data_IF_763529857967
#
_entry.id   IF_763529857967
#
_cell.length_a   1.000
_cell.length_b   1.000
_cell.length_c   1.000
_cell.angle_alpha   90.00
_cell.angle_beta   90.00
_cell.angle_gamma   90.00
#
_symmetry.space_group_name_H-M   'P 1'
#
loop_
_entity.id
_entity.type
_entity.pdbx_description
1 polymer ?
#
# COMPACT_ATOMS: atom_id res chain seq x y z
N UNK A 1 10.73 31.80 -18.87
CA UNK A 1 11.14 30.91 -17.70
C UNK A 1 11.67 29.36 -18.09
N UNK A 2 12.98 29.44 -18.32
CA UNK A 2 13.87 28.14 -18.61
C UNK A 2 13.39 27.19 -18.12
N UNK A 3 13.08 25.86 -19.48
CA UNK A 3 12.81 24.65 -19.83
C UNK A 3 13.77 23.64 -18.25
N UNK A 4 14.61 23.87 -18.13
CA UNK A 4 15.48 23.32 -16.49
C UNK A 4 14.27 23.73 -15.28
N UNK A 5 13.90 24.50 -15.17
CA UNK A 5 13.39 25.24 -13.87
C UNK A 5 12.13 24.45 -14.12
N UNK A 6 10.94 24.27 -14.94
CA UNK A 6 9.69 23.37 -14.99
C UNK A 6 9.91 22.04 -14.73
N UNK A 7 11.58 21.25 -15.19
CA UNK A 7 11.47 19.94 -14.69
C UNK A 7 12.03 19.64 -13.53
N UNK A 8 12.07 20.15 -13.05
CA UNK A 8 12.77 20.85 -11.52
C UNK A 8 11.64 21.11 -10.48
N UNK A 9 10.32 21.95 -11.30
CA UNK A 9 9.24 22.23 -10.54
C UNK A 9 8.46 20.80 -10.44
N UNK A 10 8.34 19.91 -11.47
CA UNK A 10 7.63 18.91 -11.61
C UNK A 10 7.89 17.63 -11.02
N UNK A 11 9.06 17.63 -10.64
CA UNK A 11 9.85 16.71 -9.36
C UNK A 11 9.62 16.92 -7.89
N UNK A 12 9.46 18.61 -7.99
CA UNK A 12 9.77 19.10 -6.45
C UNK A 12 9.14 18.42 -5.65
N UNK A 13 8.99 18.04 -4.51
CA UNK A 13 7.51 17.67 -3.62
C UNK A 13 7.05 19.04 -2.81
N UNK A 14 5.84 18.41 -3.04
CA UNK A 14 4.64 19.31 -2.54
C UNK A 14 4.83 20.20 -1.45
N UNK A 15 5.76 19.35 -0.52
CA UNK A 15 6.24 20.30 0.82
C UNK A 15 7.02 21.44 0.86
N UNK A 16 7.78 21.29 -0.67
CA UNK A 16 9.07 22.67 -0.91
C UNK A 16 8.38 23.54 -1.53
N UNK A 17 7.08 23.81 -2.45
CA UNK A 17 6.46 24.40 -3.15
C UNK A 17 6.10 25.79 -1.98
N UNK A 18 6.50 26.84 -2.44
CA UNK A 18 6.39 28.00 -1.71
C UNK A 18 5.44 29.01 -2.61
N UNK A 19 4.87 29.11 -3.17
CA UNK A 19 3.31 30.11 -3.85
C UNK A 19 2.45 29.16 -4.58
N UNK A 20 1.57 29.86 -4.70
CA UNK A 20 0.57 29.53 -5.68
C UNK A 20 0.91 29.12 -7.07
N UNK A 21 1.60 29.81 -7.42
CA UNK A 21 2.19 30.13 -9.04
C UNK A 21 3.24 28.62 -9.36
N UNK A 22 3.97 28.11 -8.22
CA UNK A 22 4.60 26.88 -8.60
C UNK A 22 3.78 25.87 -8.39
N UNK A 23 2.64 25.65 -7.57
CA UNK A 23 1.70 24.87 -7.10
C UNK A 23 0.82 24.81 -9.12
N UNK A 24 0.27 25.63 -9.08
CA UNK A 24 -0.43 25.51 -11.03
C UNK A 24 0.80 25.31 -12.05
N UNK A 25 1.91 25.52 -12.15
CA UNK A 25 3.23 25.34 -13.12
C UNK A 25 3.30 23.74 -12.82
N UNK A 26 3.63 22.71 -11.18
CA UNK A 26 3.76 21.96 -11.02
C UNK A 26 2.20 20.86 -11.88
N UNK A 27 1.62 21.38 -11.35
CA UNK A 27 0.25 20.63 -12.05
C UNK A 27 0.18 20.28 -12.82
N UNK A 28 -0.09 21.35 -13.78
CA UNK A 28 0.02 21.82 -15.01
C UNK A 28 0.89 20.62 -16.44
N UNK A 29 2.42 20.83 -15.87
CA UNK A 29 4.13 20.09 -16.48
C UNK A 29 3.46 18.76 -15.72
N UNK A 30 2.98 18.62 -14.34
CA UNK A 30 3.23 16.83 -14.45
C UNK A 30 1.70 16.41 -14.66
N UNK A 31 0.82 16.79 -15.00
CA UNK A 31 -0.67 16.35 -16.10
C UNK A 31 -0.14 16.18 -17.48
N UNK A 32 0.75 16.95 -18.18
CA UNK A 32 1.08 16.67 -19.33
C UNK A 32 1.90 15.28 -19.60
N UNK A 33 2.88 15.63 -18.63
CA UNK A 33 3.96 14.16 -18.31
C UNK A 33 3.19 13.52 -18.10
N UNK A 34 1.92 12.87 -17.06
CA UNK A 34 1.15 11.81 -16.82
C UNK A 34 0.58 11.54 -17.91
N UNK A 35 -0.44 12.21 -18.92
CA UNK A 35 -0.49 12.18 -20.29
C UNK A 35 -0.19 11.12 -20.90
N UNK A 36 0.92 11.70 -21.28
CA UNK A 36 2.27 10.83 -22.41
C UNK A 36 2.83 9.48 -21.75
N UNK A 37 2.94 9.81 -20.47
CA UNK A 37 3.42 8.65 -19.68
C UNK A 37 2.38 7.06 -19.61
N UNK A 38 1.19 7.45 -19.18
CA UNK A 38 -0.02 6.18 -18.74
C UNK A 38 -0.69 6.39 -20.24
N UNK A 39 -0.88 7.53 -20.93
CA UNK A 39 -1.18 6.73 -22.86
C UNK A 39 0.30 5.43 -23.21
N UNK A 40 1.39 6.22 -23.35
CA UNK A 40 2.37 4.66 -23.70
C UNK A 40 2.79 3.81 -23.11
N UNK A 41 2.39 4.00 -21.58
CA UNK A 41 1.87 2.63 -20.28
C UNK A 41 0.72 1.80 -20.80
N UNK A 42 -0.05 1.89 -21.00
CA UNK A 42 -1.45 1.39 -21.30
C UNK A 42 -0.97 0.93 -22.89
N UNK A 43 -0.70 1.60 -23.80
CA UNK A 43 -0.76 1.06 -25.13
C UNK A 43 0.46 -0.62 -25.09
N UNK A 44 1.20 0.09 -24.63
CA UNK A 44 2.08 -1.27 -24.60
C UNK A 44 1.91 -2.07 -23.64
N UNK A 45 1.87 -2.05 -22.38
CA UNK A 45 1.22 -3.46 -21.68
C UNK A 45 -0.62 -3.97 -21.86
N UNK A 46 -1.63 -2.79 -21.92
CA UNK A 46 -2.64 -3.34 -22.55
C UNK A 46 -3.01 -4.18 -23.75
N UNK A 47 -2.58 -2.93 -24.68
CA UNK A 47 -2.82 -2.80 -25.96
C UNK A 47 -1.92 -3.89 -26.47
N UNK A 48 -0.47 -4.03 -26.30
CA UNK A 48 0.62 -4.54 -27.20
C UNK A 48 0.76 -6.20 -26.40
N UNK A 49 0.94 -6.16 -25.18
CA UNK A 49 1.31 -7.54 -24.48
C UNK A 49 0.04 -8.28 -23.64
N UNK A 50 -1.00 -7.54 -23.64
CA UNK A 50 -2.15 -8.27 -23.14
C UNK A 50 -3.01 -8.41 -24.55
N UNK A 51 -3.37 -7.64 -25.65
CA UNK A 51 -3.98 -7.36 -26.68
C UNK A 51 -5.42 -7.33 -26.66
N UNK A 52 -5.48 -6.36 -25.32
CA UNK A 52 -6.65 -5.94 -25.03
C UNK A 52 -6.97 -4.36 -25.28
N UNK A 53 -8.08 -3.77 -25.48
CA UNK A 53 -8.40 -2.43 -25.49
C UNK A 53 -8.16 -1.46 -24.21
N UNK A 54 -7.09 -0.73 -24.34
CA UNK A 54 -6.13 -0.07 -23.83
C UNK A 54 -6.27 1.79 -23.35
N UNK A 55 -7.71 2.10 -24.44
CA UNK A 55 -8.31 2.72 -23.68
C UNK A 55 -8.70 3.15 -22.42
N UNK A 56 -9.68 2.20 -21.94
CA UNK A 56 -10.21 2.49 -20.81
C UNK A 56 -8.95 2.53 -19.40
N UNK A 57 -8.15 1.39 -19.61
CA UNK A 57 -6.84 1.71 -18.65
C UNK A 57 -6.73 3.05 -18.70
N UNK A 58 -6.02 3.73 -19.82
CA UNK A 58 -5.52 5.15 -20.16
C UNK A 58 -6.54 6.05 -19.37
N UNK A 59 -7.35 6.01 -19.56
CA UNK A 59 -8.30 7.09 -18.76
C UNK A 59 -8.82 6.72 -17.71
N UNK A 60 -8.52 5.95 -16.86
CA UNK A 60 -8.91 5.49 -15.38
C UNK A 60 -7.64 5.55 -15.10
N UNK A 61 -6.31 5.67 -15.51
CA UNK A 61 -4.98 5.75 -15.08
C UNK A 61 -4.70 7.32 -14.95
N UNK A 62 -4.95 8.25 -16.09
CA UNK A 62 -5.11 9.72 -16.30
C UNK A 62 -6.20 10.34 -15.79
N UNK A 63 -6.97 10.49 -15.68
CA UNK A 63 -8.03 10.80 -14.99
C UNK A 63 -8.06 10.92 -13.04
N UNK A 64 -7.75 9.53 -12.98
CA UNK A 64 -7.68 9.57 -11.08
C UNK A 64 -6.31 9.85 -10.82
N UNK A 65 -5.38 9.83 -11.48
CA UNK A 65 -3.84 10.29 -11.40
C UNK A 65 -3.96 11.46 -11.17
N UNK A 66 -4.79 12.56 -12.09
CA UNK A 66 -4.68 13.93 -12.19
C UNK A 66 -5.11 14.70 -11.01
N UNK A 67 -6.64 13.96 -10.34
CA UNK A 67 -7.21 14.50 -8.96
C UNK A 67 -6.43 14.19 -7.99
N UNK A 68 -5.97 12.67 -7.69
CA UNK A 68 -5.09 12.67 -7.03
C UNK A 68 -3.49 14.01 -6.44
N UNK A 69 -2.99 14.08 -7.80
CA UNK A 69 -2.49 15.23 -7.97
C UNK A 69 -2.61 16.63 -7.69
N UNK A 70 -4.10 16.84 -7.97
CA UNK A 70 -4.40 17.99 -7.54
C UNK A 70 -4.97 18.24 -6.12
N UNK A 71 -5.14 17.25 -5.57
CA UNK A 71 -5.21 17.33 -4.54
C UNK A 71 -4.42 17.56 -3.70
N UNK A 72 -2.79 16.18 -4.03
CA UNK A 72 -1.74 16.45 -2.97
C UNK A 72 -1.08 17.27 -3.68
N UNK A 73 -1.18 18.08 -4.51
CA UNK A 73 -0.87 19.65 -4.96
C UNK A 73 -1.02 20.30 -3.99
N UNK A 74 -2.25 21.04 -3.65
CA UNK A 74 -3.12 22.18 -3.81
C UNK A 74 -3.53 21.72 -1.83
N UNK A 75 -3.78 20.60 -1.54
CA UNK A 75 -4.12 20.25 -0.35
C UNK A 75 -2.83 19.72 0.84
N UNK A 76 -2.11 19.90 0.20
CA UNK A 76 -0.44 18.94 0.67
C UNK A 76 -0.65 19.81 2.54
N UNK A 77 -0.48 20.91 2.85
CA UNK A 77 -0.40 21.50 4.26
C UNK A 77 -1.53 21.00 4.85
N UNK A 78 -2.13 21.13 4.44
CA UNK A 78 -3.98 20.81 5.21
C UNK A 78 -3.84 19.17 5.70
N UNK A 79 -2.96 18.47 4.91
CA UNK A 79 -3.07 17.08 4.60
C UNK A 79 -1.68 16.69 5.66
N UNK A 80 -0.62 17.52 5.85
CA UNK A 80 0.22 17.09 6.62
C UNK A 80 -0.11 17.35 8.21
N UNK A 81 -0.63 18.52 7.96
CA UNK A 81 -1.18 19.38 9.52
C UNK A 81 -2.04 18.21 9.96
N UNK A 82 -2.67 18.22 9.15
CA UNK A 82 -3.62 16.93 10.08
C UNK A 82 -3.21 15.32 10.33
N UNK A 83 -2.17 14.97 9.64
CA UNK A 83 -1.36 13.63 9.76
C UNK A 83 -0.13 13.78 9.44
N UNK A 84 0.28 14.57 9.80
CA UNK A 84 1.99 14.28 10.22
C UNK A 84 2.71 13.47 8.79
N UNK A 85 2.19 14.03 7.22
CA UNK A 85 2.71 13.19 6.46
C UNK A 85 4.52 13.41 6.16
N UNK A 86 5.21 14.28 6.55
CA UNK A 86 6.70 14.70 6.78
C UNK A 86 7.11 13.66 7.92
N UNK A 87 8.06 12.65 7.29
CA UNK A 87 8.96 12.07 8.75
C UNK A 87 9.58 13.11 9.14
N UNK A 88 9.88 12.75 11.11
CA UNK A 88 10.62 13.15 11.87
C UNK A 88 12.11 12.52 12.05
N UNK A 89 11.65 11.14 12.03
CA UNK A 89 13.19 10.52 12.42
C UNK A 89 13.30 9.38 10.88
N UNK A 90 12.37 9.09 10.44
CA UNK A 90 12.79 7.95 9.26
C UNK A 90 13.06 8.73 8.35
N UNK A 91 14.37 7.55 7.82
CA UNK A 91 14.96 7.86 6.36
C UNK A 91 14.40 8.00 5.12
N UNK A 92 13.23 7.83 4.95
CA UNK A 92 11.87 8.10 4.05
C UNK A 92 11.50 9.03 3.54
N UNK A 93 11.09 9.38 2.50
CA UNK A 93 10.79 10.70 2.00
C UNK A 93 9.33 11.08 2.46
N UNK A 94 8.75 9.92 3.32
CA UNK A 94 7.82 10.28 3.94
C UNK A 94 7.54 9.13 5.42
N UNK A 95 6.82 9.87 6.30
CA UNK A 95 6.41 9.23 7.05
C UNK A 95 5.28 8.15 7.03
N UNK A 96 5.16 7.25 8.16
CA UNK A 96 3.72 5.79 7.74
C UNK A 96 2.72 6.67 7.39
N UNK A 97 2.09 7.95 7.78
CA UNK A 97 0.81 8.30 7.06
C UNK A 97 0.80 8.33 6.23
N UNK A 98 1.81 9.73 5.89
CA UNK A 98 2.34 10.16 4.34
C UNK A 98 1.94 8.89 3.23
N UNK A 99 2.78 7.64 3.79
CA UNK A 99 2.48 6.85 2.63
C UNK A 99 0.72 6.40 2.90
N UNK A 100 0.62 6.14 3.23
CA UNK A 100 -0.98 5.64 3.22
C UNK A 100 -1.87 6.54 2.80
N UNK A 101 -1.39 8.27 3.49
CA UNK A 101 -2.14 9.50 2.47
C UNK A 101 -2.26 9.38 0.73
N UNK A 102 -0.96 8.56 0.70
CA UNK A 102 -0.46 8.64 -1.11
C UNK A 102 -1.37 7.46 -1.54
N UNK A 103 -1.51 6.53 -0.44
CA UNK A 103 -2.56 4.97 -0.90
C UNK A 103 -3.91 5.44 -1.34
N UNK A 104 -4.24 6.13 -0.10
CA UNK A 104 -5.85 6.92 -0.14
C UNK A 104 -6.41 7.75 -1.45
N UNK A 105 -5.41 8.73 -2.11
CA UNK A 105 -5.21 9.61 -2.76
C UNK A 105 -5.52 9.01 -4.43
N UNK A 106 -4.71 7.70 -4.74
CA UNK A 106 -4.45 6.90 -5.30
C UNK A 106 -5.61 5.72 -5.34
N UNK A 107 -6.34 5.59 -4.49
CA UNK A 107 -6.97 4.38 -4.60
C UNK A 107 -8.27 4.15 -5.62
N UNK A 108 -8.93 5.43 -6.18
CA UNK A 108 -9.71 5.15 -7.11
C UNK A 108 -9.24 4.82 -7.81
N UNK A 109 -7.60 5.05 -8.41
CA UNK A 109 -7.17 4.89 -9.54
C UNK A 109 -6.84 3.08 -9.81
N UNK A 110 -6.58 2.35 -8.59
CA UNK A 110 -6.46 1.37 -8.44
C UNK A 110 -7.61 0.58 -8.57
N UNK A 111 -9.06 1.17 -8.49
CA UNK A 111 -9.91 0.73 -8.64
C UNK A 111 -10.90 0.61 -9.75
N UNK A 112 -10.05 1.47 -10.40
CA UNK A 112 -11.10 1.77 -12.05
C UNK A 112 -9.91 0.89 -12.92
N UNK A 113 -8.64 1.00 -12.49
CA UNK A 113 -7.78 -0.11 -13.55
C UNK A 113 -8.44 -1.31 -13.24
N UNK A 114 -8.67 -2.04 -12.09
CA UNK A 114 -9.20 -3.20 -12.16
C UNK A 114 -10.72 -3.00 -13.02
N UNK A 115 -11.51 -2.60 -12.53
CA UNK A 115 -12.88 -2.26 -13.35
C UNK A 115 -12.48 -2.10 -14.98
N UNK A 116 -11.41 -1.69 -15.37
CA UNK A 116 -11.04 -1.59 -17.09
C UNK A 116 -10.84 -2.79 -17.46
N UNK A 117 -10.09 -3.46 -16.81
CA UNK A 117 -9.46 -5.10 -16.91
C UNK A 117 -10.39 -5.58 -16.84
N UNK A 118 -11.36 -6.34 -16.07
CA UNK A 118 -13.01 -6.82 -16.04
C UNK A 118 -13.62 -6.36 -17.50
N UNK A 119 -13.59 -5.34 -17.34
CA UNK A 119 -14.56 -4.57 -19.02
C UNK A 119 -13.99 -5.34 -20.22
N UNK A 120 -12.61 -4.79 -19.99
CA UNK A 120 -11.90 -5.35 -21.21
C UNK A 120 -11.63 -7.08 -21.72
N UNK A 121 -11.86 -7.76 -20.72
CA UNK A 121 -11.41 -9.25 -20.61
C UNK A 121 -12.74 -10.01 -20.20
N UNK A 122 -13.95 -9.43 -20.44
CA UNK A 122 -14.94 -9.55 -20.71
C UNK A 122 -15.77 -10.68 -19.09
N UNK A 123 -15.13 -10.03 -18.14
CA UNK A 123 -14.94 -10.52 -16.90
C UNK A 123 -15.32 -9.48 -15.77
N UNK A 124 -16.47 -8.79 -15.80
CA UNK A 124 -16.82 -7.65 -14.52
C UNK A 124 -16.10 -7.62 -13.79
N UNK A 125 -16.65 -9.30 -13.20
CA UNK A 125 -17.10 -9.84 -11.44
C UNK A 125 -15.38 -9.20 -11.52
N UNK A 126 -14.68 -10.58 -12.00
CA UNK A 126 -13.17 -10.25 -11.44
C UNK A 126 -12.26 -8.88 -11.83
N UNK A 127 -13.06 -8.02 -12.79
CA UNK A 127 -12.68 -6.89 -12.43
C UNK A 127 -13.27 -6.10 -10.81
N UNK A 128 -14.17 -6.03 -10.41
CA UNK A 128 -14.80 -5.63 -9.62
C UNK A 128 -14.49 -6.71 -8.08
N UNK A 129 -14.22 -7.87 -8.25
CA UNK A 129 -13.32 -8.30 -7.26
C UNK A 129 -12.01 -7.92 -7.09
N UNK A 130 -10.95 -7.68 -7.94
CA UNK A 130 -10.00 -7.27 -8.12
C UNK A 130 -9.93 -5.75 -7.21
N UNK A 131 -11.06 -4.97 -8.02
CA UNK A 131 -10.70 -3.68 -7.80
C UNK A 131 -10.73 -3.43 -5.62
N UNK A 132 -11.96 -4.26 -5.27
CA UNK A 132 -12.26 -4.83 -4.11
C UNK A 132 -11.20 -4.68 -3.28
N UNK A 133 -10.26 -5.80 -3.45
CA UNK A 133 -9.13 -6.43 -3.37
C UNK A 133 -7.80 -5.75 -3.13
N UNK A 134 -7.49 -4.32 -4.33
CA UNK A 134 -6.70 -3.48 -4.34
C UNK A 134 -7.02 -2.40 -3.13
N UNK A 135 -8.53 -2.13 -2.83
CA UNK A 135 -8.67 -0.98 -2.23
C UNK A 135 -8.92 -1.20 -1.15
N UNK A 136 -9.39 -2.17 -0.69
CA UNK A 136 -9.45 -2.84 0.94
C UNK A 136 -8.41 -3.00 1.99
N UNK A 137 -7.13 -2.98 1.59
CA UNK A 137 -5.82 -3.35 2.17
C UNK A 137 -5.57 -1.71 2.46
N UNK A 138 -5.86 -0.83 1.43
CA UNK A 138 -5.93 0.85 1.95
C UNK A 138 -6.61 1.49 2.75
N UNK A 139 -8.01 0.74 2.81
CA UNK A 139 -8.77 1.45 3.73
C UNK A 139 -8.90 0.70 5.03
N UNK A 140 -8.12 -0.02 5.42
CA UNK A 140 -7.98 -0.50 6.31
C UNK A 140 -6.65 -0.21 7.15
N UNK A 141 -6.05 0.33 6.32
CA UNK A 141 -4.47 1.62 6.91
C UNK A 141 -4.93 2.79 7.22
N UNK A 142 -5.83 2.90 6.04
CA UNK A 142 -6.58 4.56 7.03
C UNK A 142 -6.98 4.58 7.80
N UNK A 143 -7.81 3.60 8.55
CA UNK A 143 -8.24 3.54 9.44
C UNK A 143 -7.39 3.41 11.05
N UNK A 144 -6.34 2.65 10.66
CA UNK A 144 -5.16 2.78 11.40
C UNK A 144 -4.16 3.33 11.36
N UNK A 145 -4.52 4.83 10.57
CA UNK A 145 -3.17 5.77 10.41
C UNK A 145 -2.81 6.08 11.42
N UNK A 146 -2.97 6.49 12.64
CA UNK A 146 -2.27 6.85 14.20
C UNK A 146 -2.11 5.77 14.92
N UNK A 147 -2.18 4.26 14.33
CA UNK A 147 -1.93 3.43 15.45
C UNK A 147 -0.40 3.32 15.14
N UNK A 148 0.00 3.45 14.45
CA UNK A 148 1.53 3.61 13.70
C UNK A 148 2.08 4.86 13.34
N UNK A 149 3.63 4.73 13.70
CA UNK A 149 4.56 6.23 13.49
C UNK A 149 5.67 5.80 12.92
N UNK A 150 6.75 6.73 12.90
CA UNK A 150 8.15 6.61 12.90
C UNK A 150 8.89 5.89 13.96
N UNK A 151 8.34 6.36 14.99
CA UNK A 151 8.97 5.10 16.20
C UNK A 151 8.68 3.97 15.99
N UNK A 152 7.82 2.95 15.42
CA UNK A 152 7.70 1.71 14.84
C UNK A 152 9.37 1.56 14.39
N UNK A 153 10.19 1.96 13.71
CA UNK A 153 11.43 2.01 13.10
C UNK A 153 12.31 1.60 14.42
N UNK A 154 12.23 2.12 15.44
CA UNK A 154 12.84 1.94 17.01
C UNK A 154 12.92 0.21 17.71
N UNK A 155 13.30 -0.21 17.46
CA UNK A 155 13.36 -1.84 18.08
C UNK A 155 14.06 -2.08 19.40
N UNK A 156 13.60 -2.17 20.36
CA UNK A 156 14.32 -2.54 21.84
C UNK A 156 14.88 -3.83 21.64
N UNK A 157 16.06 -3.71 22.04
CA UNK A 157 16.86 -4.95 21.93
C UNK A 157 17.20 -5.54 23.21
N UNK A 158 17.49 -4.98 24.51
CA UNK A 158 18.10 -5.33 25.79
C UNK A 158 17.93 -3.70 26.66
N UNK A 159 17.65 -4.04 27.87
CA UNK A 159 17.91 -3.25 29.24
C UNK A 159 19.66 -3.36 28.76
N UNK A 160 20.54 -2.13 28.76
CA UNK A 160 21.94 -1.84 29.10
C UNK A 160 21.67 -1.56 30.32
N UNK A 161 22.57 -1.61 31.79
CA UNK A 161 22.79 -1.15 32.51
C UNK A 161 24.34 -0.02 32.30
N UNK A 162 23.51 1.37 32.35
CA UNK A 162 24.91 2.46 32.35
C UNK A 162 25.74 2.78 33.24
N UNK A 163 27.07 2.62 33.42
CA UNK A 163 27.99 3.18 34.54
C UNK A 163 27.44 4.22 34.90
N UNK A 164 27.31 4.47 36.25
CA UNK A 164 27.03 5.72 37.23
C UNK A 164 27.49 7.60 36.05
N UNK A 165 28.48 7.42 35.45
CA UNK A 165 28.80 7.79 34.51
C UNK A 165 29.29 8.21 33.65
N UNK A 166 28.40 8.60 32.22
CA UNK A 166 29.00 8.46 30.83
C UNK A 166 29.29 10.00 30.10
N UNK A 167 30.72 9.70 29.64
CA UNK A 167 31.06 11.14 29.28
C UNK A 167 31.05 10.62 27.88
N UNK A 168 30.26 11.51 27.09
CA UNK A 168 30.12 11.96 25.79
C UNK A 168 31.42 12.30 24.80
N UNK A 169 31.17 12.03 23.47
CA UNK A 169 32.62 13.03 22.60
C UNK A 169 32.85 13.87 22.76
N UNK A 170 31.56 14.87 23.35
CA UNK A 170 31.65 15.97 23.09
C UNK A 170 31.77 16.64 24.81
N UNK A 171 32.23 15.70 25.40
CA UNK A 171 32.71 15.96 27.23
C UNK A 171 31.85 16.32 27.92
N UNK A 172 30.32 15.98 27.79
CA UNK A 172 29.04 16.26 28.00
C UNK A 172 28.97 15.30 29.21
N UNK A 173 28.97 14.90 30.92
CA UNK A 173 28.51 13.73 31.53
C UNK A 173 27.54 13.72 31.43
N UNK A 174 26.61 12.52 31.12
CA UNK A 174 24.92 12.06 31.31
C UNK A 174 25.22 11.47 32.48
N UNK A 175 24.83 12.30 33.75
CA UNK A 175 24.37 12.06 34.40
C UNK A 175 22.23 11.87 34.35
N UNK A 176 22.31 10.71 33.61
CA UNK A 176 21.07 10.72 34.02
C UNK A 176 20.42 9.65 35.03
N UNK A 177 20.34 9.75 35.96
CA UNK A 177 19.41 9.35 37.06
C UNK A 177 18.35 8.07 36.86
N UNK A 178 18.63 7.56 35.69
CA UNK A 178 18.12 5.98 35.60
C UNK A 178 19.51 5.27 35.15
N UNK A 179 19.67 3.96 35.96
CA UNK A 179 20.63 3.37 36.04
C UNK A 179 20.62 2.40 34.59
N UNK A 180 18.66 2.44 33.80
CA UNK A 180 18.75 1.55 33.11
C UNK A 180 18.51 2.33 31.46
N UNK A 181 19.31 1.77 30.55
CA UNK A 181 19.00 2.18 29.24
C UNK A 181 18.57 0.81 27.86
N UNK A 182 17.54 1.30 27.57
CA UNK A 182 16.82 0.22 26.71
C UNK A 182 17.84 0.36 25.18
N UNK A 183 18.59 -1.06 25.06
CA UNK A 183 19.26 -0.75 23.58
C UNK A 183 18.26 -0.46 22.56
N UNK A 184 18.54 0.19 21.45
CA UNK A 184 17.50 -0.24 20.87
C UNK A 184 18.66 0.01 19.15
N UNK A 185 17.56 -1.21 18.20
CA UNK A 185 18.40 -1.29 16.99
C UNK A 185 17.50 -0.54 15.83
N UNK A 186 17.66 0.24 15.01
CA UNK A 186 16.74 0.61 13.36
C UNK A 186 16.46 -0.81 12.62
N UNK A 187 15.08 -0.93 12.86
CA UNK A 187 14.81 -1.67 11.66
C UNK A 187 13.92 -1.12 10.80
N UNK A 188 13.42 -2.20 9.85
CA UNK A 188 12.70 -1.31 8.54
C UNK A 188 11.55 -0.69 9.09
N UNK A 189 10.96 -1.23 10.50
CA UNK A 189 9.43 -0.79 10.48
C UNK A 189 8.11 -1.43 10.01
N UNK A 190 6.99 -0.36 10.14
CA UNK A 190 6.05 -1.47 9.45
C UNK A 190 5.80 -0.17 8.80
N UNK A 191 6.04 -1.40 7.12
CA UNK A 191 5.88 -0.32 5.95
C UNK A 191 4.89 -0.40 5.09
N UNK A 192 4.26 0.60 4.91
CA UNK A 192 2.88 0.37 3.88
C UNK A 192 2.61 0.11 2.38
N UNK A 193 3.85 0.25 1.98
CA UNK A 193 3.72 -0.16 1.16
C UNK A 193 3.91 -1.93 0.32
N UNK A 194 4.56 -2.43 1.66
CA UNK A 194 4.92 -3.89 1.61
C UNK A 194 3.88 -4.34 1.93
N UNK A 195 3.36 -3.75 2.95
CA UNK A 195 1.64 -4.84 4.13
C UNK A 195 0.62 -4.78 2.53
N UNK A 196 0.56 -3.13 2.01
CA UNK A 196 -0.53 -3.51 0.59
C UNK A 196 -0.15 -3.95 -0.50
N UNK A 197 1.08 -4.18 -0.67
CA UNK A 197 1.43 -5.46 -1.80
C UNK A 197 1.16 -6.66 -1.56
N UNK A 198 1.42 -7.27 -0.40
CA UNK A 198 1.32 -8.46 0.48
C UNK A 198 -0.45 -8.84 0.33
N UNK A 199 -0.97 -8.13 1.09
CA UNK A 199 -2.52 -8.36 1.48
C UNK A 199 -3.26 -8.27 -0.39
N UNK A 200 -2.76 -7.29 -1.48
CA UNK A 200 -3.09 -7.06 -2.32
C UNK A 200 -3.20 -8.45 -3.59
N UNK A 201 -1.42 -9.26 -3.30
CA UNK A 201 -1.47 -10.80 -3.93
C UNK A 201 -2.07 -11.54 -3.42
N UNK A 202 -2.22 -11.95 -2.07
CA UNK A 202 -3.38 -12.34 -1.58
C UNK A 202 -4.72 -12.54 -2.20
N UNK A 203 -5.04 -11.04 -1.81
CA UNK A 203 -6.64 -10.54 -1.87
C UNK A 203 -7.35 -11.08 -3.97
N UNK A 204 -6.43 -10.13 -4.24
CA UNK A 204 -6.22 -10.74 -6.15
C UNK A 204 -6.68 -11.92 -6.71
N UNK A 205 -5.86 -12.75 -5.97
CA UNK A 205 -6.14 -14.50 -6.26
C UNK A 205 -7.43 -14.62 -5.80
N UNK A 206 -7.50 -14.54 -4.29
CA UNK A 206 -8.94 -15.32 -3.43
C UNK A 206 -10.10 -14.58 -3.58
N UNK A 207 -10.07 -12.97 -3.62
CA UNK A 207 -11.42 -12.08 -3.71
C UNK A 207 -11.56 -11.85 -5.39
N UNK A 208 -10.88 -11.90 -5.98
CA UNK A 208 -11.17 -12.34 -7.30
C UNK A 208 -11.26 -12.84 -7.66
N UNK A 209 -10.72 -14.34 -7.68
CA UNK A 209 -11.42 -15.68 -8.20
C UNK A 209 -12.54 -15.85 -7.28
N UNK A 210 -13.13 -15.79 -6.35
CA UNK A 210 -14.28 -15.57 -5.41
C UNK A 210 -15.24 -14.95 -6.54
N UNK A 211 -15.43 -13.59 -6.35
CA UNK A 211 -16.18 -12.64 -7.42
C UNK A 211 -16.57 -13.52 -8.96
N UNK A 212 -14.95 -14.24 -9.88
CA UNK A 212 -15.31 -14.47 -10.59
C UNK A 212 -16.27 -15.90 -11.18
N UNK A 213 -15.72 -16.41 -9.93
CA UNK A 213 -16.73 -17.87 -9.27
C UNK A 213 -17.75 -17.48 -9.28
N UNK A 214 -18.80 -15.66 -9.13
CA UNK A 214 -19.89 -15.32 -8.98
C UNK A 214 -20.73 -15.87 -10.61
N UNK A 215 -19.61 -15.11 -11.57
CA UNK A 215 -19.56 -15.28 -12.81
C UNK A 215 -20.10 -16.52 -13.72
N UNK A 216 -19.38 -17.14 -13.34
CA UNK A 216 -19.08 -18.79 -13.30
C UNK A 216 -20.60 -19.08 -12.72
N UNK A 217 -20.73 -19.42 -11.91
CA UNK A 217 -22.11 -19.73 -11.21
C UNK A 217 -23.19 -19.57 -12.19
N UNK A 218 -23.26 -18.01 -12.71
CA UNK A 218 -24.42 -17.68 -13.24
C UNK A 218 -24.10 -18.68 -14.62
N UNK A 219 -23.22 -18.87 -15.34
CA UNK A 219 -22.77 -19.26 -16.50
C UNK A 219 -22.96 -20.62 -16.94
N UNK A 220 -22.25 -21.72 -16.21
CA UNK A 220 -21.96 -22.54 -15.84
C UNK A 220 -22.54 -24.03 -14.64
N UNK A 221 -22.99 -23.17 -13.58
CA UNK A 221 -23.85 -23.67 -12.31
C UNK A 221 -22.60 -24.25 -11.31
N UNK A 222 -20.86 -24.19 -11.64
CA UNK A 222 -20.02 -24.52 -10.83
C UNK A 222 -18.85 -23.18 -10.81
N UNK A 223 -18.49 -22.79 -9.91
CA UNK A 223 -18.50 -23.38 -8.46
C UNK A 223 -19.82 -23.32 -7.84
N UNK A 224 -20.37 -23.68 -6.97
CA UNK A 224 -21.44 -23.31 -6.13
C UNK A 224 -21.35 -22.04 -5.51
N UNK A 225 -22.20 -21.41 -5.73
CA UNK A 225 -22.93 -19.58 -5.17
C UNK A 225 -21.62 -19.90 -4.04
N UNK A 226 -22.11 -20.77 -3.14
CA UNK A 226 -21.87 -20.91 -1.57
C UNK A 226 -20.23 -20.89 -1.35
N UNK A 227 -19.81 -21.70 -2.34
CA UNK A 227 -18.03 -22.03 -2.45
C UNK A 227 -17.47 -20.43 -2.99
N UNK A 228 -17.84 -19.56 -3.92
CA UNK A 228 -17.30 -18.56 -4.76
C UNK A 228 -17.60 -17.37 -3.29
N UNK A 229 -18.80 -17.17 -2.23
CA UNK A 229 -19.03 -16.32 -1.56
C UNK A 229 -18.08 -16.86 -0.11
N UNK A 230 -17.71 -17.75 -0.21
CA UNK A 230 -16.40 -18.55 0.92
C UNK A 230 -15.10 -18.11 0.20
N UNK A 231 -14.96 -18.17 -0.71
CA UNK A 231 -13.66 -17.36 -1.06
C UNK A 231 -13.61 -16.06 -0.98
N UNK A 232 -14.32 -15.37 -1.33
CA UNK A 232 -14.41 -13.71 -1.00
C UNK A 232 -14.34 -13.63 0.28
N UNK A 233 -14.78 -14.44 1.44
CA UNK A 233 -14.76 -13.93 2.98
C UNK A 233 -13.55 -14.30 3.48
N UNK A 234 -13.19 -15.42 2.90
CA UNK A 234 -11.73 -16.12 2.84
C UNK A 234 -10.72 -15.22 2.78
N UNK A 235 -10.68 -14.81 1.62
CA UNK A 235 -9.94 -13.54 0.78
C UNK A 235 -9.87 -12.58 1.95
N UNK A 236 -10.92 -11.97 2.21
CA UNK A 236 -10.98 -10.73 2.96
C UNK A 236 -10.28 -10.41 4.07
N UNK A 237 -10.74 -11.90 4.76
CA UNK A 237 -10.33 -12.33 5.83
C UNK A 237 -8.49 -12.34 6.55
N UNK A 238 -7.77 -13.01 5.24
CA UNK A 238 -6.76 -13.37 5.10
C UNK A 238 -5.90 -11.85 4.45
N UNK A 239 -6.11 -10.83 3.64
CA UNK A 239 -5.72 -9.65 3.53
C UNK A 239 -5.55 -9.10 5.16
N UNK A 240 -6.60 -9.09 5.64
CA UNK A 240 -7.07 -8.64 7.20
C UNK A 240 -5.72 -8.73 8.00
N UNK A 241 -5.01 -10.16 8.26
CA UNK A 241 -4.11 -10.36 8.51
C UNK A 241 -2.69 -9.41 8.22
N UNK A 242 -2.36 -8.96 7.20
CA UNK A 242 -1.43 -8.41 6.99
C UNK A 242 -1.78 -6.70 7.21
N UNK A 243 -2.81 -6.28 7.76
CA UNK A 243 -3.18 -5.06 8.00
C UNK A 243 -3.15 -4.72 9.46
N UNK A 244 -2.67 -6.07 10.06
CA UNK A 244 -2.66 -6.21 11.64
C UNK A 244 -1.56 -6.71 12.22
N UNK A 245 -0.22 -5.70 11.24
CA UNK A 245 1.28 -6.76 11.44
C UNK A 245 1.64 -6.25 13.34
N UNK A 246 1.43 -5.72 13.69
CA UNK A 246 1.49 -5.70 15.74
C UNK A 246 0.82 -6.18 16.06
N UNK A 247 -0.01 -7.11 15.72
CA UNK A 247 -1.31 -8.33 16.22
C UNK A 247 -0.35 -9.26 16.26
N UNK A 248 0.28 -9.62 14.72
CA UNK A 248 0.74 -10.91 14.50
C UNK A 248 2.30 -10.81 15.09
N UNK A 249 2.98 -9.71 15.29
CA UNK A 249 4.18 -9.72 16.10
C UNK A 249 4.10 -10.16 17.28
N UNK A 250 3.20 -9.94 17.57
CA UNK A 250 3.20 -10.33 19.41
C UNK A 250 2.64 -11.96 19.54
N UNK A 251 2.59 -13.00 18.25
CA UNK A 251 2.31 -13.98 18.18
C UNK A 251 3.86 -14.73 17.56
N UNK A 252 4.20 -14.49 16.17
CA UNK A 252 5.05 -14.90 15.85
C UNK A 252 6.46 -14.92 16.83
N UNK A 253 7.41 -15.56 16.71
CA UNK A 253 8.57 -15.24 17.73
C UNK A 253 9.59 -14.53 17.07
N UNK A 254 9.09 -13.92 15.86
CA UNK A 254 10.27 -13.28 15.03
C UNK A 254 9.47 -11.53 14.62
N UNK A 255 10.80 -11.04 15.13
CA UNK A 255 10.35 -9.05 15.34
C UNK A 255 10.16 -8.67 13.71
N UNK A 256 8.83 -8.68 13.28
CA UNK A 256 8.20 -8.30 12.25
C UNK A 256 9.10 -6.96 11.42
N UNK A 257 9.21 -6.24 12.36
CA UNK A 257 10.26 -4.79 12.21
C UNK A 257 11.59 -4.78 11.74
N UNK A 258 12.16 -6.27 11.60
CA UNK A 258 13.12 -6.63 10.76
C UNK A 258 13.77 -7.10 9.37
N UNK A 259 14.18 -7.43 8.87
CA UNK A 259 14.81 -7.57 7.83
C UNK A 259 14.28 -9.12 7.67
N UNK A 260 14.58 -9.67 8.30
CA UNK A 260 14.28 -11.21 8.76
C UNK A 260 12.32 -11.21 9.05
N UNK A 261 12.21 -10.31 9.67
CA UNK A 261 10.64 -10.49 9.88
C UNK A 261 9.77 -9.92 8.75
N UNK A 262 10.00 -8.91 7.83
CA UNK A 262 9.96 -8.61 6.39
C UNK A 262 9.60 -10.12 5.29
N UNK A 263 11.05 -10.66 5.52
CA UNK A 263 11.15 -12.01 4.65
C UNK A 263 9.92 -13.10 4.90
N UNK A 264 9.62 -13.31 6.70
CA UNK A 264 8.84 -14.37 7.00
C UNK A 264 7.30 -13.51 6.93
N UNK A 265 7.20 -12.06 6.61
CA UNK A 265 5.72 -11.87 5.88
C UNK A 265 5.78 -12.02 4.23
N UNK A 266 6.80 -12.26 3.91
CA UNK A 266 6.59 -12.67 2.12
C UNK A 266 6.24 -14.20 2.31
N UNK A 267 6.99 -14.99 2.76
CA UNK A 267 6.73 -16.27 2.95
C UNK A 267 5.50 -16.80 3.40
N UNK A 268 5.17 -15.78 4.58
CA UNK A 268 3.86 -16.07 4.92
C UNK A 268 2.92 -15.76 3.88
N UNK A 269 2.91 -14.63 2.86
CA UNK A 269 1.98 -14.85 1.88
C UNK A 269 1.19 -15.85 0.51
N UNK A 270 2.52 -16.42 0.43
CA UNK A 270 2.49 -18.00 0.07
C UNK A 270 2.22 -19.40 0.86
N UNK A 271 2.04 -19.57 2.23
CA UNK A 271 2.07 -20.43 2.91
C UNK A 271 -0.11 -20.02 2.61
N UNK A 272 -0.39 -18.51 3.21
CA UNK A 272 -1.64 -18.49 3.39
C UNK A 272 -2.82 -18.71 1.87
N UNK A 273 -1.85 -18.50 0.87
CA UNK A 273 -2.26 -18.49 -0.47
C UNK A 273 -2.89 -20.46 -0.43
N UNK A 274 -1.54 -20.94 -0.71
CA UNK A 274 -1.84 -22.28 -0.30
C UNK A 274 -2.64 -23.04 0.43
N UNK A 275 -2.98 -22.55 1.94
CA UNK A 275 -4.53 -22.79 2.68
C UNK A 275 -5.36 -22.33 2.03
N UNK A 276 -5.49 -21.48 1.11
CA UNK A 276 -6.59 -20.82 0.87
C UNK A 276 -7.36 -21.63 0.06
N UNK A 277 -6.45 -22.24 -1.03
CA UNK A 277 -6.95 -22.86 -1.81
C UNK A 277 -7.17 -24.96 -1.33
N UNK A 278 -6.35 -24.95 -0.97
CA UNK A 278 -6.82 -26.42 -0.06
C UNK A 278 -8.37 -25.90 0.59
N UNK A 279 -8.75 -25.01 1.51
CA UNK A 279 -10.15 -25.02 2.33
C UNK A 279 -11.09 -24.67 0.92
N UNK A 280 -10.74 -23.30 0.00
CA UNK A 280 -11.98 -23.18 -0.90
C UNK A 280 -11.95 -24.80 -1.62
N UNK A 281 -11.18 -25.55 -1.85
CA UNK A 281 -10.94 -26.61 -3.02
C UNK A 281 -12.34 -28.05 -1.30
N UNK A 282 -12.44 -28.19 -0.25
CA UNK A 282 -13.06 -28.55 0.62
C UNK A 282 -14.38 -27.92 0.15
N UNK A 283 -14.12 -27.17 0.81
CA UNK A 283 -15.75 -26.36 0.43
C UNK A 283 -16.39 -26.45 -0.96
N UNK A 284 -16.07 -26.29 -2.26
CA UNK A 284 -16.06 -26.32 -3.36
C UNK A 284 -16.59 -27.89 -3.88
N UNK A 285 -15.76 -28.91 -2.86
CA UNK A 285 -16.66 -30.05 -3.17
C UNK A 285 -17.60 -30.75 -2.27
N UNK A 286 -17.91 -30.12 -1.14
CA UNK A 286 -19.02 -30.65 -0.09
C UNK A 286 -20.11 -29.23 -0.56
N UNK A 287 -20.26 -28.82 -1.60
CA UNK A 287 -21.17 -27.47 -2.04
C UNK A 287 -21.55 -28.18 -3.45
N UNK A 288 -20.63 -29.06 -3.86
CA UNK A 288 -21.30 -29.61 -5.50
C UNK A 288 -22.15 -30.78 -5.57
#
# INVERSE_FOLDING_TARGET
MEFRNILSLMFKSPAKLKNEQERRIQFLSSSIFLFIFFYVLSYLFVGVLMKLDYFPFFLSLYFTSILANYIGTYYWKVLDEKYSMLPTKSTFSYSYQGYVMIFVLFSPMFFFVMLSLGLTSDNFFFGLGGAVALVYPILGMFIRIKTFNDDSIIIPTGKAVLPDKVVLPDGKELSSGKKEVTETVRGFGFMPISYWILASAVGLYTVGRGFSGIQLHFTNGTPSLEAAIFSIFLGLLLQTLYLFPDKLNKVVPIELRTKKGFLFMFILAFVLVGVSQFLIGIVTILTS
#
